data_IF_116876628238
#
_entry.id   IF_116876628238
#
_cell.length_a   1.000
_cell.length_b   1.000
_cell.length_c   1.000
_cell.angle_alpha   90.00
_cell.angle_beta   90.00
_cell.angle_gamma   90.00
#
_symmetry.space_group_name_H-M   'P 1'
#
loop_
_entity.id
_entity.type
_entity.pdbx_description
1 polymer ?
#
# COMPACT_ATOMS: atom_id res chain seq x y z
N UNK A 1 -3.02 8.07 -81.04
CA UNK A 1 -2.07 6.50 -81.09
C UNK A 1 -1.36 6.82 -79.84
N UNK A 2 -1.66 6.44 -78.99
CA UNK A 2 -0.81 5.88 -77.86
C UNK A 2 0.29 6.70 -77.05
N UNK A 3 0.19 6.00 -75.37
CA UNK A 3 0.80 6.44 -74.49
C UNK A 3 0.32 7.85 -73.62
N UNK A 4 -0.01 7.95 -72.25
CA UNK A 4 -0.13 6.71 -70.93
C UNK A 4 1.20 7.61 -70.29
N UNK A 5 1.42 8.07 -69.41
CA UNK A 5 1.75 8.18 -68.38
C UNK A 5 1.78 8.62 -67.25
N UNK A 6 0.96 7.67 -66.30
CA UNK A 6 0.26 8.38 -65.03
C UNK A 6 1.45 8.35 -64.00
N UNK A 7 1.91 9.77 -63.13
CA UNK A 7 2.22 9.98 -62.01
C UNK A 7 1.82 9.77 -60.85
N UNK A 8 1.70 8.93 -60.12
CA UNK A 8 0.73 8.57 -58.40
C UNK A 8 2.02 9.50 -57.85
N UNK A 9 1.80 10.28 -57.11
CA UNK A 9 2.41 10.86 -56.09
C UNK A 9 2.17 10.17 -54.67
N UNK A 10 2.89 9.15 -54.74
CA UNK A 10 2.93 8.68 -53.28
C UNK A 10 2.77 9.48 -52.28
N UNK A 11 1.87 10.44 -51.57
CA UNK A 11 1.78 11.53 -50.23
C UNK A 11 2.36 10.45 -48.96
N UNK A 12 3.93 10.64 -48.85
CA UNK A 12 4.32 10.17 -47.58
C UNK A 12 3.69 10.96 -46.98
N UNK A 13 2.68 10.64 -45.89
CA UNK A 13 2.08 10.83 -44.79
C UNK A 13 3.66 10.73 -43.64
N UNK A 14 3.64 11.68 -42.89
CA UNK A 14 4.51 11.47 -41.98
C UNK A 14 4.26 11.35 -41.19
N UNK A 15 4.09 10.15 -40.64
CA UNK A 15 4.03 9.29 -39.41
C UNK A 15 5.37 9.48 -38.86
N UNK A 16 4.98 10.65 -37.56
CA UNK A 16 5.42 11.02 -36.72
C UNK A 16 5.49 9.98 -35.88
N UNK A 17 6.61 9.36 -36.15
CA UNK A 17 7.22 8.52 -34.96
C UNK A 17 6.76 9.55 -33.85
N UNK A 18 5.94 8.86 -32.96
CA UNK A 18 5.94 8.76 -31.23
C UNK A 18 6.86 8.45 -31.00
N UNK A 19 7.71 9.48 -29.99
CA UNK A 19 9.17 8.57 -29.46
C UNK A 19 8.34 8.39 -28.32
N UNK A 20 8.34 6.67 -28.37
CA UNK A 20 7.99 5.61 -27.13
C UNK A 20 8.92 6.18 -26.05
N UNK A 21 8.32 7.08 -25.22
CA UNK A 21 9.40 7.17 -23.41
C UNK A 21 9.56 5.99 -23.52
N UNK A 22 11.18 5.30 -23.41
CA UNK A 22 11.89 4.47 -22.98
C UNK A 22 11.48 3.92 -21.46
N UNK A 23 11.21 2.70 -21.23
CA UNK A 23 10.80 2.44 -20.11
C UNK A 23 11.88 1.99 -18.98
N UNK A 24 11.52 2.83 -17.81
CA UNK A 24 12.45 2.24 -16.20
C UNK A 24 12.34 0.75 -16.40
N UNK A 25 13.58 0.20 -16.41
CA UNK A 25 13.59 -1.54 -16.86
C UNK A 25 13.29 -2.14 -15.25
N UNK A 26 12.20 -1.84 -14.58
CA UNK A 26 12.16 -2.91 -13.31
C UNK A 26 10.96 -3.17 -12.92
N UNK A 27 9.78 -3.57 -13.83
CA UNK A 27 8.58 -3.72 -14.10
C UNK A 27 7.99 -4.86 -15.06
N UNK A 28 8.36 -6.30 -14.25
CA UNK A 28 7.79 -7.45 -14.24
C UNK A 28 6.34 -7.81 -15.30
N UNK A 29 5.54 -6.61 -15.22
CA UNK A 29 4.22 -6.37 -16.10
C UNK A 29 4.22 -5.03 -16.37
N UNK A 30 3.65 -5.62 -18.22
CA UNK A 30 3.76 -4.08 -18.81
C UNK A 30 2.82 -2.87 -18.63
N UNK A 31 3.34 -1.76 -18.64
CA UNK A 31 2.39 -0.76 -17.85
C UNK A 31 1.21 -0.22 -19.01
N UNK A 32 0.26 -1.03 -19.35
CA UNK A 32 -1.25 -0.73 -19.88
C UNK A 32 -1.77 -0.97 -18.56
N UNK A 33 -2.40 -0.15 -18.05
CA UNK A 33 -3.08 -0.33 -17.08
C UNK A 33 -2.62 0.16 -15.81
N UNK A 34 -1.44 0.91 -15.57
CA UNK A 34 -0.68 1.11 -13.85
C UNK A 34 -0.86 2.94 -13.84
N UNK A 35 -0.71 2.98 -12.67
CA UNK A 35 -1.23 4.65 -12.35
C UNK A 35 0.23 4.28 -11.28
N UNK A 36 1.52 5.33 -11.88
CA UNK A 36 2.09 5.71 -10.94
C UNK A 36 2.39 6.90 -10.09
N UNK A 37 3.03 6.53 -9.14
CA UNK A 37 3.09 8.06 -8.34
C UNK A 37 4.97 7.66 -7.66
N UNK A 38 5.17 8.71 -8.20
CA UNK A 38 6.68 8.94 -8.02
C UNK A 38 6.57 10.24 -6.94
N UNK A 39 7.30 9.80 -5.95
CA UNK A 39 7.79 11.12 -5.05
C UNK A 39 8.68 12.08 -6.08
N UNK A 40 8.09 13.29 -5.49
CA UNK A 40 9.49 13.96 -5.72
C UNK A 40 10.68 14.28 -5.11
N UNK A 41 10.90 13.88 -4.27
CA UNK A 41 11.74 13.86 -2.98
C UNK A 41 12.75 12.45 -3.16
N UNK A 42 13.03 11.52 -4.02
CA UNK A 42 13.54 10.80 -4.48
C UNK A 42 13.62 9.58 -3.24
N UNK A 43 12.99 9.58 -2.43
CA UNK A 43 13.32 8.44 -1.34
C UNK A 43 12.75 6.98 -1.28
N UNK A 44 11.27 7.48 -2.21
CA UNK A 44 10.23 6.77 -2.25
C UNK A 44 9.74 6.90 -3.86
N UNK A 45 9.24 5.40 -4.28
CA UNK A 45 8.53 5.37 -5.72
C UNK A 45 7.11 4.16 -5.00
N UNK A 46 5.79 4.61 -5.31
CA UNK A 46 5.16 3.89 -5.13
C UNK A 46 3.99 3.82 -6.60
N UNK A 47 4.10 2.50 -6.49
CA UNK A 47 2.96 2.39 -7.87
C UNK A 47 2.30 1.83 -7.44
N UNK A 48 0.90 1.92 -8.34
CA UNK A 48 -0.28 0.91 -8.39
C UNK A 48 -0.77 0.18 -9.64
N UNK A 49 -0.99 -1.11 -10.03
CA UNK A 49 -1.28 -1.65 -11.02
C UNK A 49 -2.84 -1.35 -11.54
N UNK A 50 -3.21 -1.67 -12.59
CA UNK A 50 -4.80 -1.73 -13.26
C UNK A 50 -5.50 -2.90 -12.46
N UNK A 51 -4.88 -3.61 -12.17
CA UNK A 51 -5.52 -4.43 -10.88
C UNK A 51 -5.53 -4.28 -9.54
N UNK A 52 -5.16 -3.35 -9.22
CA UNK A 52 -5.31 -2.00 -7.43
C UNK A 52 -4.18 -3.03 -6.95
N UNK A 53 -3.08 -3.83 -8.02
CA UNK A 53 -1.69 -4.17 -6.77
C UNK A 53 -1.36 -2.86 -6.73
N UNK A 54 -1.12 -2.67 -5.53
CA UNK A 54 -0.58 -1.28 -4.96
C UNK A 54 1.41 -1.75 -4.06
N UNK A 55 2.15 -1.00 -4.41
CA UNK A 55 3.91 -1.53 -3.90
C UNK A 55 4.54 0.09 -3.69
N UNK A 56 4.89 0.16 -2.19
CA UNK A 56 6.05 1.38 -2.23
C UNK A 56 7.24 0.95 -1.77
N UNK A 57 8.18 1.48 -3.12
CA UNK A 57 9.78 1.04 -3.29
C UNK A 57 10.69 2.14 -2.06
N UNK A 58 10.99 1.72 -1.41
CA UNK A 58 12.47 2.73 -1.04
C UNK A 58 13.61 2.84 -1.98
N UNK A 59 14.00 4.12 -1.88
CA UNK A 59 15.57 4.76 -2.74
C UNK A 59 16.02 4.93 -1.80
N UNK A 60 17.15 4.11 -2.13
CA UNK A 60 18.53 4.45 -1.59
C UNK A 60 19.14 4.72 -2.81
N UNK A 61 20.50 5.58 -3.05
CA UNK A 61 21.30 6.04 -3.88
C UNK A 61 20.78 6.01 -5.61
N UNK A 62 19.44 6.81 -5.87
CA UNK A 62 18.83 6.82 -7.30
C UNK A 62 18.50 5.13 -7.83
N UNK A 63 18.14 4.24 -6.22
CA UNK A 63 18.02 2.47 -6.87
C UNK A 63 17.20 2.04 -6.09
N UNK A 64 15.64 1.80 -6.38
CA UNK A 64 14.96 1.16 -5.72
C UNK A 64 15.61 -0.10 -4.84
N UNK A 65 15.36 -0.44 -3.90
CA UNK A 65 15.49 -1.58 -2.80
C UNK A 65 14.45 -2.44 -3.04
N UNK A 66 14.64 -3.52 -3.91
CA UNK A 66 13.36 -4.11 -4.31
C UNK A 66 13.90 -6.00 -3.62
N UNK A 67 15.15 -5.86 -2.98
CA UNK A 67 15.37 -7.67 -2.70
C UNK A 67 14.72 -7.70 -1.30
N UNK A 68 14.51 -8.76 -0.82
CA UNK A 68 14.35 -9.06 0.72
C UNK A 68 13.74 -8.54 1.45
N UNK A 69 12.21 -8.85 1.18
CA UNK A 69 11.10 -7.23 1.84
C UNK A 69 10.97 -6.12 2.16
N UNK A 70 12.23 -5.53 1.25
CA UNK A 70 12.52 -4.19 1.24
C UNK A 70 11.51 -3.08 0.75
N UNK A 71 10.14 -3.89 0.58
CA UNK A 71 9.04 -3.46 0.21
C UNK A 71 8.10 -3.24 0.96
N UNK A 72 6.74 -2.37 0.61
CA UNK A 72 5.79 -2.38 1.02
C UNK A 72 4.52 -2.95 -0.18
N UNK A 73 4.14 -3.64 0.14
CA UNK A 73 2.70 -4.36 -0.54
C UNK A 73 1.63 -3.89 0.22
N UNK A 74 0.57 -2.83 -0.71
CA UNK A 74 -0.58 -2.47 -0.67
C UNK A 74 -1.67 -2.89 -0.55
N UNK A 75 -2.53 -3.58 0.10
CA UNK A 75 -4.09 -4.22 -0.64
C UNK A 75 -4.94 -3.72 0.03
N UNK A 76 -5.79 -3.21 -1.00
CA UNK A 76 -7.50 -2.88 -0.64
C UNK A 76 -8.70 -3.97 -0.21
N UNK A 77 -8.60 -3.52 1.21
CA UNK A 77 -9.79 -4.73 1.87
C UNK A 77 -11.29 -4.54 2.43
N UNK A 78 -11.78 -4.92 2.15
CA UNK A 78 -13.23 -4.99 2.34
C UNK A 78 -13.07 -6.38 3.55
N UNK A 79 -14.23 -6.53 4.55
CA UNK A 79 -14.54 -6.91 5.43
C UNK A 79 -16.06 -6.79 5.86
N UNK A 80 -16.57 -7.73 6.35
CA UNK A 80 -18.17 -8.14 6.63
C UNK A 80 -18.50 -8.42 8.04
N UNK A 81 -18.99 -7.91 8.85
CA UNK A 81 -19.72 -7.98 10.13
C UNK A 81 -20.78 -9.49 9.62
N UNK A 82 -20.00 -10.97 10.12
CA UNK A 82 -21.43 -11.64 10.23
C UNK A 82 -21.10 -12.70 11.79
N UNK A 83 -22.49 -13.06 11.79
CA UNK A 83 -22.72 -13.73 12.70
C UNK A 83 -21.46 -15.33 12.70
N UNK A 84 -21.07 -15.45 13.92
CA UNK A 84 -20.11 -16.55 13.72
C UNK A 84 -21.01 -17.51 14.49
N UNK A 85 -19.99 -18.77 14.74
CA UNK A 85 -20.59 -20.12 15.32
C UNK A 85 -20.74 -19.46 16.78
N UNK A 86 -21.75 -19.53 17.38
CA UNK A 86 -21.76 -19.11 18.90
C UNK A 86 -22.80 -17.81 19.30
N UNK A 87 -22.97 -17.10 18.09
CA UNK A 87 -23.76 -16.08 18.27
C UNK A 87 -22.77 -14.91 18.15
N UNK A 88 -21.23 -14.92 18.58
CA UNK A 88 -20.40 -13.96 18.87
C UNK A 88 -20.01 -13.36 16.74
N UNK A 89 -19.89 -12.01 17.15
CA UNK A 89 -19.92 -11.55 15.46
C UNK A 89 -18.57 -11.79 15.46
N UNK A 90 -18.08 -12.29 13.79
CA UNK A 90 -16.63 -12.07 13.25
C UNK A 90 -16.46 -10.85 11.80
N UNK A 91 -15.65 -10.15 11.90
CA UNK A 91 -15.41 -9.74 10.18
C UNK A 91 -14.68 -11.16 9.72
N UNK A 92 -15.19 -11.33 8.29
CA UNK A 92 -14.98 -11.70 7.13
C UNK A 92 -14.63 -10.98 6.36
N UNK A 93 -13.46 -11.07 4.99
CA UNK A 93 -13.16 -10.50 4.23
C UNK A 93 -13.82 -10.87 2.97
N UNK A 94 -14.01 -9.90 2.27
CA UNK A 94 -14.52 -9.82 0.93
C UNK A 94 -13.60 -9.68 0.20
N UNK A 95 -13.63 -10.26 -1.17
CA UNK A 95 -12.66 -10.71 -2.03
C UNK A 95 -13.06 -9.77 -3.34
N UNK A 96 -11.79 -8.96 -3.71
CA UNK A 96 -12.17 -7.82 -5.23
C UNK A 96 -12.58 -8.53 -6.38
N UNK A 97 -13.42 -8.12 -6.76
CA UNK A 97 -13.58 -9.33 -7.90
C UNK A 97 -12.53 -9.26 -9.32
N UNK A 98 -12.37 -10.49 -9.96
CA UNK A 98 -11.76 -9.90 -11.01
C UNK A 98 -12.00 -8.91 -12.24
N UNK A 99 -11.45 -8.23 -12.63
CA UNK A 99 -11.33 -6.81 -13.26
C UNK A 99 -12.65 -6.03 -12.65
N UNK A 100 -12.94 -6.24 -11.58
CA UNK A 100 -13.89 -5.18 -10.60
C UNK A 100 -13.23 -4.07 -10.45
N UNK A 101 -12.58 -3.49 -11.06
CA UNK A 101 -12.25 -1.69 -10.79
C UNK A 101 -12.38 -0.87 -12.31
N UNK A 102 -13.20 0.33 -11.33
CA UNK A 102 -13.86 1.39 -12.05
C UNK A 102 -13.41 3.09 -12.05
N UNK A 103 -14.08 3.94 -12.54
CA UNK A 103 -13.57 4.94 -12.57
C UNK A 103 -12.13 5.67 -12.17
N UNK A 104 -11.03 4.63 -13.18
CA UNK A 104 -10.17 5.04 -12.89
C UNK A 104 -9.56 6.46 -13.38
N UNK A 105 -8.23 7.15 -12.85
CA UNK A 105 -8.24 8.17 -13.76
C UNK A 105 -7.29 8.03 -14.94
N UNK A 106 -6.68 8.52 -15.97
CA UNK A 106 -5.66 8.61 -16.52
C UNK A 106 -4.19 8.23 -15.85
N UNK A 107 -3.54 7.31 -16.96
CA UNK A 107 -2.26 6.70 -16.17
C UNK A 107 -1.36 7.76 -16.27
N UNK A 108 -0.63 7.96 -15.24
CA UNK A 108 0.60 9.42 -15.39
C UNK A 108 1.69 8.68 -14.64
N UNK A 109 2.96 9.23 -14.81
CA UNK A 109 4.21 8.69 -14.50
C UNK A 109 4.89 9.95 -13.45
N UNK A 110 3.55 11.01 -13.44
CA UNK A 110 3.61 12.08 -12.60
C UNK A 110 2.27 12.88 -12.20
N UNK A 111 1.72 12.28 -11.35
CA UNK A 111 0.48 12.18 -10.45
C UNK A 111 0.83 13.59 -9.55
N UNK A 112 -0.32 14.69 -9.89
CA UNK A 112 -0.47 16.53 -9.53
C UNK A 112 0.09 15.74 -7.87
N UNK A 113 0.72 16.42 -6.96
CA UNK A 113 0.66 16.52 -5.83
C UNK A 113 -0.44 17.55 -5.07
N UNK A 114 -1.04 16.25 -4.40
CA UNK A 114 -1.71 17.30 -3.31
C UNK A 114 -3.15 17.29 -3.90
N UNK A 115 -3.52 16.88 -5.00
CA UNK A 115 -4.90 16.07 -5.90
C UNK A 115 -5.44 14.84 -5.39
N UNK A 116 -6.37 14.35 -5.69
CA UNK A 116 -7.27 13.71 -5.36
C UNK A 116 -6.92 12.32 -6.70
N UNK A 117 -6.34 11.03 -6.51
CA UNK A 117 -6.49 10.11 -7.48
C UNK A 117 -7.27 8.75 -7.11
N UNK A 118 -8.34 8.86 -7.74
CA UNK A 118 -9.45 7.05 -7.56
C UNK A 118 -9.76 6.79 -7.95
N UNK A 119 -9.98 5.53 -7.57
CA UNK A 119 -10.75 4.24 -8.44
C UNK A 119 -12.03 3.30 -7.43
N UNK A 120 -13.15 3.03 -7.94
CA UNK A 120 -13.49 2.16 -7.36
C UNK A 120 -13.74 0.61 -7.54
N UNK A 121 -13.49 0.03 -6.04
CA UNK A 121 -13.11 -1.58 -6.23
C UNK A 121 -14.21 -1.90 -5.75
N UNK A 122 -14.96 -3.21 -7.02
CA UNK A 122 -15.88 -4.12 -6.74
C UNK A 122 -15.80 -5.55 -5.76
N UNK A 123 -16.22 -5.46 -5.32
CA UNK A 123 -15.82 -7.10 -4.26
C UNK A 123 -17.20 -7.74 -4.38
N UNK A 124 -16.76 -9.32 -3.94
CA UNK A 124 -17.76 -10.54 -3.92
C UNK A 124 -18.69 -9.97 -3.25
N UNK A 125 -20.56 -10.28 -4.03
CA UNK A 125 -21.48 -10.00 -3.17
C UNK A 125 -21.79 -8.01 -4.01
N UNK A 126 -21.15 -7.67 -4.77
CA UNK A 126 -21.62 -6.75 -5.61
C UNK A 126 -21.25 -5.16 -4.75
N UNK A 127 -20.59 -5.62 -3.57
CA UNK A 127 -20.26 -4.16 -3.02
C UNK A 127 -18.82 -3.32 -3.44
N UNK A 128 -19.29 -2.26 -3.18
CA UNK A 128 -17.99 -1.18 -4.43
C UNK A 128 -17.98 -0.41 -3.15
N UNK A 129 -16.25 0.08 -3.40
CA UNK A 129 -15.71 0.90 -2.09
C UNK A 129 -14.74 1.55 -3.17
N UNK A 130 -14.94 3.04 -2.49
CA UNK A 130 -14.57 3.85 -3.35
C UNK A 130 -12.50 4.17 -2.79
N UNK A 131 -11.63 4.02 -3.03
CA UNK A 131 -10.56 3.99 -2.62
C UNK A 131 -10.02 5.34 -3.21
N UNK A 132 -9.61 6.34 -2.41
CA UNK A 132 -8.67 7.88 -2.90
C UNK A 132 -7.55 8.10 -2.14
N UNK A 133 -6.48 7.99 -3.23
CA UNK A 133 -4.77 8.52 -2.72
C UNK A 133 -5.14 10.19 -3.30
N UNK A 134 -3.74 10.44 -1.96
CA UNK A 134 -3.41 12.17 -2.37
C UNK A 134 -2.15 11.52 -2.30
N UNK A 135 -0.82 12.25 -2.93
CA UNK A 135 0.49 12.25 -3.04
C UNK A 135 0.56 13.37 -2.84
N UNK A 136 1.48 13.31 -1.44
CA UNK A 136 2.65 14.63 -1.03
C UNK A 136 3.59 14.49 -1.37
N UNK A 137 4.56 15.86 -0.43
CA UNK A 137 5.94 15.51 -0.61
C UNK A 137 7.29 14.67 0.24
N UNK A 138 6.06 14.22 1.17
CA UNK A 138 7.33 12.93 2.45
C UNK A 138 5.80 11.96 2.20
N UNK A 139 5.38 11.51 1.28
CA UNK A 139 4.50 10.17 1.54
C UNK A 139 3.08 10.28 0.34
N UNK A 140 2.02 9.62 0.99
CA UNK A 140 0.77 9.85 0.63
C UNK A 140 -0.30 9.89 1.43
N UNK A 141 -1.62 9.99 1.48
CA UNK A 141 -2.91 9.62 2.59
C UNK A 141 -3.74 9.01 1.51
N UNK A 142 -4.35 8.24 2.10
CA UNK A 142 -5.59 6.80 1.59
C UNK A 142 -6.37 7.49 2.58
N UNK A 143 -7.27 7.45 1.90
CA UNK A 143 -9.40 7.46 2.29
C UNK A 143 -9.97 5.80 1.63
N UNK A 144 -10.65 5.40 2.28
CA UNK A 144 -11.52 4.06 2.15
C UNK A 144 -12.85 4.41 2.58
N UNK A 145 -13.90 4.41 1.02
CA UNK A 145 -15.46 4.87 1.65
C UNK A 145 -15.84 3.70 0.78
N UNK A 146 -17.13 3.27 1.32
CA UNK A 146 -18.27 2.05 0.99
C UNK A 146 -18.84 2.98 0.46
N UNK A 147 -19.39 3.12 -0.93
CA UNK A 147 -20.58 3.67 -1.99
C UNK A 147 -21.44 2.54 -2.53
N UNK A 148 -21.42 1.48 -2.18
CA UNK A 148 -22.61 0.47 -2.76
C UNK A 148 -22.35 -0.77 -1.56
N UNK A 149 -23.65 -1.13 -0.92
CA UNK A 149 -23.15 -2.51 -0.12
C UNK A 149 -24.11 -3.70 -0.76
N UNK A 150 -24.10 -3.44 -2.30
CA UNK A 150 -24.73 -5.01 -3.17
C UNK A 150 -25.49 -5.17 -2.42
N UNK A 151 -25.25 -7.01 -1.70
CA UNK A 151 -26.11 -7.61 -1.52
C UNK A 151 -25.97 -7.83 0.20
N UNK A 152 -24.94 -7.49 0.69
CA UNK A 152 -24.66 -7.23 2.13
C UNK A 152 -25.66 -6.95 2.97
N UNK A 153 -25.84 -7.62 4.10
CA UNK A 153 -26.95 -7.13 5.27
C UNK A 153 -25.93 -6.97 6.32
N UNK A 154 -24.39 -7.47 6.65
CA UNK A 154 -23.16 -6.70 7.17
C UNK A 154 -23.59 -5.69 7.77
N UNK A 155 -22.60 -5.10 9.14
CA UNK A 155 -21.99 -4.02 9.29
C UNK A 155 -20.20 -4.41 8.33
N UNK A 156 -20.05 -3.29 7.46
CA UNK A 156 -19.03 -3.36 6.32
C UNK A 156 -17.71 -2.33 6.82
N UNK A 157 -16.54 -2.23 6.58
CA UNK A 157 -15.34 -1.47 6.54
C UNK A 157 -14.23 -2.24 5.89
N UNK A 158 -14.25 -0.79 4.92
CA UNK A 158 -13.09 -1.22 3.85
C UNK A 158 -12.18 -0.38 4.55
N UNK A 159 -10.73 -1.01 3.88
CA UNK A 159 -9.45 -0.25 4.64
C UNK A 159 -8.50 -0.60 3.57
N UNK A 160 -7.61 -0.41 4.25
CA UNK A 160 -5.76 -0.50 3.65
C UNK A 160 -4.98 -1.57 4.31
N UNK A 161 -4.42 -2.78 3.71
CA UNK A 161 -4.17 -3.66 4.51
C UNK A 161 -2.78 -3.46 3.95
N UNK A 162 -0.99 -3.18 4.86
CA UNK A 162 0.09 -3.52 4.19
C UNK A 162 0.71 -4.28 4.71
N UNK A 163 1.38 -4.97 3.83
CA UNK A 163 2.63 -6.46 3.95
C UNK A 163 3.60 -5.52 4.25
N UNK A 164 4.27 -5.48 5.79
CA UNK A 164 5.99 -5.12 5.48
C UNK A 164 6.64 -6.82 5.62
N UNK A 165 7.00 -6.34 4.99
CA UNK A 165 8.07 -8.10 4.16
C UNK A 165 8.90 -8.28 5.40
N UNK A 166 9.52 -9.20 4.85
CA UNK A 166 10.13 -10.16 5.85
C UNK A 166 11.82 -9.43 5.67
N UNK A 167 12.56 -8.74 6.44
CA UNK A 167 13.32 -7.50 6.26
C UNK A 167 14.39 -8.57 6.93
N UNK A 168 14.32 -9.82 7.77
CA UNK A 168 15.71 -10.66 7.92
C UNK A 168 15.53 -12.04 7.67
N UNK A 169 15.22 -12.45 6.65
CA UNK A 169 15.26 -13.87 5.40
C UNK A 169 16.07 -14.30 5.94
N UNK A 170 17.39 -13.57 5.79
CA UNK A 170 18.73 -14.65 5.81
C UNK A 170 18.91 -14.70 7.29
N UNK A 171 18.37 -14.16 8.56
CA UNK A 171 18.73 -15.27 9.82
C UNK A 171 18.25 -16.23 9.93
N UNK A 172 16.82 -16.48 9.40
CA UNK A 172 16.67 -18.36 9.16
C UNK A 172 17.62 -18.88 8.48
N UNK A 173 17.77 -18.64 7.41
CA UNK A 173 18.72 -19.34 6.25
C UNK A 173 20.20 -19.84 6.48
N UNK A 174 20.81 -18.77 7.99
CA UNK A 174 22.10 -19.01 8.13
C UNK A 174 22.50 -19.49 9.90
N UNK A 175 20.98 -19.96 10.32
CA UNK A 175 21.28 -20.72 11.77
C UNK A 175 21.80 -20.29 12.67
N UNK A 176 21.60 -18.05 12.72
CA UNK A 176 22.80 -17.82 13.32
C UNK A 176 22.14 -17.79 15.05
N UNK A 177 23.64 -17.55 15.83
CA UNK A 177 23.47 -17.87 16.92
C UNK A 177 22.46 -16.27 17.67
N UNK A 178 21.93 -16.26 18.40
CA UNK A 178 21.02 -15.30 19.20
C UNK A 178 22.03 -13.99 19.26
N UNK A 179 23.07 -13.87 19.84
CA UNK A 179 24.25 -12.38 19.91
C UNK A 179 24.72 -11.35 18.07
N UNK A 180 24.39 -12.79 17.43
CA UNK A 180 24.63 -12.57 15.71
C UNK A 180 23.41 -11.76 15.28
N UNK A 181 22.38 -12.84 15.92
CA UNK A 181 20.58 -11.93 15.35
C UNK A 181 20.77 -10.53 15.77
N UNK A 182 20.84 -10.36 17.24
CA UNK A 182 20.60 -9.15 17.99
C UNK A 182 21.88 -7.93 17.51
N UNK A 183 22.61 -8.53 17.17
CA UNK A 183 23.92 -7.35 15.94
C UNK A 183 22.78 -7.16 15.02
N UNK A 184 22.29 -7.82 14.30
CA UNK A 184 21.50 -7.21 12.94
C UNK A 184 19.98 -7.02 13.25
N UNK A 185 19.92 -6.69 14.19
CA UNK A 185 18.50 -6.03 14.89
C UNK A 185 18.44 -4.58 15.60
N UNK A 186 20.23 -4.29 15.83
CA UNK A 186 20.77 -3.16 17.05
C UNK A 186 19.75 -1.82 15.63
N UNK A 187 19.86 -1.70 14.55
CA UNK A 187 19.43 -0.86 13.98
C UNK A 187 18.27 -0.40 13.65
N UNK A 188 17.15 -1.44 14.15
CA UNK A 188 16.01 -1.47 13.47
C UNK A 188 15.12 -1.11 14.73
N UNK A 189 14.08 -0.26 14.53
CA UNK A 189 13.29 0.47 15.78
C UNK A 189 11.94 0.50 15.30
N UNK A 190 10.79 0.30 16.05
CA UNK A 190 9.75 0.18 16.24
C UNK A 190 9.34 1.28 17.32
N UNK A 191 8.39 2.57 16.64
CA UNK A 191 7.55 3.02 17.37
C UNK A 191 6.05 2.97 16.80
N UNK A 192 5.25 2.91 18.33
CA UNK A 192 3.99 2.82 18.28
C UNK A 192 2.94 3.37 19.28
N UNK A 193 1.89 3.96 19.09
CA UNK A 193 1.27 4.59 19.60
C UNK A 193 0.08 3.91 19.83
N UNK A 194 -0.54 3.30 20.82
CA UNK A 194 -1.67 2.42 20.86
C UNK A 194 -3.08 3.21 21.28
N UNK A 195 -3.93 2.61 21.15
CA UNK A 195 -5.26 3.32 21.03
C UNK A 195 -5.44 3.52 22.58
N UNK A 196 -5.45 4.86 23.04
CA UNK A 196 -5.55 5.47 23.95
C UNK A 196 -4.47 5.61 25.11
N UNK A 197 -3.68 5.31 24.26
CA UNK A 197 -2.30 5.90 24.96
C UNK A 197 -1.98 7.31 24.70
N UNK A 198 -1.35 7.79 26.11
CA UNK A 198 -0.66 9.69 26.14
C UNK A 198 0.44 9.61 25.45
N UNK A 199 1.12 8.54 25.10
CA UNK A 199 3.13 8.34 24.63
C UNK A 199 3.04 7.11 23.49
N UNK A 200 4.34 7.59 22.50
CA UNK A 200 4.42 6.72 22.19
C UNK A 200 5.56 5.41 22.55
N UNK A 201 5.07 4.50 22.88
CA UNK A 201 5.82 3.09 22.76
C UNK A 201 7.09 2.77 21.60
N UNK A 202 8.42 2.43 22.34
CA UNK A 202 9.32 2.23 21.48
C UNK A 202 9.15 0.57 21.90
N UNK A 203 9.20 -0.11 21.10
CA UNK A 203 9.37 -1.49 20.86
C UNK A 203 10.83 -1.44 20.24
N UNK A 204 11.90 -2.77 20.67
CA UNK A 204 12.81 -2.61 20.49
C UNK A 204 13.05 -3.55 19.61
N UNK A 205 13.78 -3.98 18.30
CA UNK A 205 13.46 -5.31 17.78
C UNK A 205 14.38 -6.63 18.37
N UNK A 206 15.38 -6.29 19.04
CA UNK A 206 16.05 -7.17 20.19
C UNK A 206 15.50 -7.86 21.03
N UNK A 207 14.05 -7.59 21.24
CA UNK A 207 12.85 -8.30 21.66
C UNK A 207 12.25 -8.89 20.52
N UNK A 208 12.73 -9.93 19.33
CA UNK A 208 12.14 -10.08 18.06
C UNK A 208 11.17 -11.21 18.47
N UNK A 209 10.60 -11.74 19.88
CA UNK A 209 9.60 -12.50 20.45
C UNK A 209 8.32 -11.52 20.37
N UNK A 210 8.18 -10.47 20.57
CA UNK A 210 7.21 -9.49 20.76
C UNK A 210 5.99 -9.98 19.65
N UNK A 211 4.89 -10.23 20.14
CA UNK A 211 3.37 -9.95 19.01
C UNK A 211 2.80 -8.84 19.21
N UNK A 212 3.03 -8.01 17.77
CA UNK A 212 2.32 -6.77 17.84
C UNK A 212 1.15 -6.84 18.48
N UNK A 213 0.24 -8.04 17.69
CA UNK A 213 -1.24 -8.20 17.84
C UNK A 213 -1.38 -8.57 19.46
N UNK A 214 -0.31 -9.12 20.16
CA UNK A 214 -0.99 -8.90 21.40
C UNK A 214 -0.56 -8.22 22.24
N UNK A 215 0.31 -7.37 21.97
CA UNK A 215 0.45 -6.32 23.33
C UNK A 215 -0.38 -5.10 22.25
N UNK A 216 -1.11 -5.05 21.52
CA UNK A 216 -1.82 -3.85 20.75
C UNK A 216 -2.96 -4.42 20.63
N UNK A 217 -3.95 -5.20 21.49
CA UNK A 217 -5.15 -5.50 20.80
C UNK A 217 -6.32 -5.26 20.20
N UNK A 218 -6.26 -3.83 20.53
CA UNK A 218 -7.06 -3.00 20.45
C UNK A 218 -6.85 -2.16 19.03
N UNK A 219 -5.76 -2.62 18.76
CA UNK A 219 -4.78 -1.64 17.41
C UNK A 219 -4.14 -0.28 17.74
N UNK A 220 -3.84 0.63 17.09
CA UNK A 220 -3.02 1.40 17.24
C UNK A 220 -3.01 2.84 16.37
N UNK A 221 -2.98 4.12 17.04
CA UNK A 221 -3.26 5.24 16.19
C UNK A 221 -2.17 5.47 15.30
N UNK A 222 -0.90 5.26 15.34
CA UNK A 222 0.53 5.65 14.70
C UNK A 222 1.25 4.49 14.81
N UNK A 223 1.83 4.15 14.06
CA UNK A 223 3.05 3.36 13.82
C UNK A 223 4.16 3.70 13.17
N UNK A 224 5.28 3.50 13.27
CA UNK A 224 6.70 3.49 12.80
C UNK A 224 7.69 2.59 12.79
N UNK A 225 8.49 2.42 11.30
CA UNK A 225 9.62 1.24 11.61
C UNK A 225 10.61 2.41 10.99
N UNK A 226 11.34 2.09 11.35
CA UNK A 226 12.85 2.38 11.17
C UNK A 226 13.62 1.19 10.55
N UNK A 227 14.40 1.38 9.97
CA UNK A 227 15.44 0.05 9.67
C UNK A 227 16.40 0.27 8.49
N UNK A 228 18.15 -0.15 8.58
CA UNK A 228 19.00 0.12 7.48
C UNK A 228 18.57 -0.93 6.17
N UNK A 229 17.70 -1.52 5.99
CA UNK A 229 17.27 -2.69 5.47
C UNK A 229 16.10 -1.64 4.22
N UNK A 230 15.77 -0.68 4.92
CA UNK A 230 15.07 0.74 4.32
C UNK A 230 15.68 1.49 3.71
N UNK A 231 17.07 1.25 3.54
CA UNK A 231 18.25 2.53 3.53
C UNK A 231 18.23 3.69 4.16
N UNK A 232 17.89 3.55 5.76
CA UNK A 232 18.24 4.21 6.75
C UNK A 232 16.77 4.90 6.81
N UNK A 233 15.94 4.53 6.21
CA UNK A 233 14.53 4.92 5.97
C UNK A 233 13.45 4.65 6.91
N UNK A 234 12.99 6.13 7.67
CA UNK A 234 11.75 5.74 8.42
C UNK A 234 10.49 5.72 7.63
N UNK A 235 9.74 4.15 7.60
CA UNK A 235 8.04 4.40 7.10
C UNK A 235 7.30 4.90 8.38
N UNK A 236 5.86 5.65 8.43
CA UNK A 236 5.28 6.02 9.37
C UNK A 236 4.00 5.93 9.10
N UNK A 237 3.76 5.10 9.66
CA UNK A 237 1.31 5.12 9.17
C UNK A 237 0.72 5.97 10.79
N UNK A 238 0.19 7.01 10.14
CA UNK A 238 -0.71 7.15 11.09
C UNK A 238 -1.95 7.53 10.66
N UNK A 239 -2.97 7.66 11.38
CA UNK A 239 -4.32 8.14 11.34
C UNK A 239 -4.45 9.71 10.99
N UNK A 240 -4.95 10.32 10.28
CA UNK A 240 -4.87 11.80 9.93
C UNK A 240 -5.91 12.36 11.26
N UNK A 241 -6.74 11.98 11.60
CA UNK A 241 -7.39 12.20 12.81
C UNK A 241 -7.25 10.75 13.75
N UNK A 242 -6.61 10.75 14.59
CA UNK A 242 -6.91 9.43 15.69
C UNK A 242 -7.92 9.00 15.81
N UNK A 243 -9.16 9.28 16.10
CA UNK A 243 -10.76 9.38 16.11
C UNK A 243 -10.91 8.65 15.56
N UNK A 244 -11.03 8.90 13.90
CA UNK A 244 -11.29 8.22 12.98
C UNK A 244 -11.25 7.03 12.04
N UNK A 245 -9.72 6.21 13.00
CA UNK A 245 -9.01 4.85 12.05
C UNK A 245 -8.51 4.64 13.44
N UNK A 246 -8.11 2.97 12.96
CA UNK A 246 -7.63 2.19 13.86
C UNK A 246 -6.87 1.21 12.63
N UNK A 247 -5.48 0.88 13.19
CA UNK A 247 -4.24 0.28 12.90
C UNK A 247 -4.05 -1.13 13.43
N UNK A 248 -4.59 -2.22 13.13
CA UNK A 248 -4.93 -3.12 13.60
C UNK A 248 -3.27 -3.90 13.05
N UNK A 249 -2.34 -5.03 14.32
CA UNK A 249 -1.79 -5.57 14.02
C UNK A 249 -1.95 -7.01 13.23
N UNK A 250 -1.52 -7.95 12.11
CA UNK A 250 -2.00 -9.34 12.04
C UNK A 250 -0.69 -9.72 11.81
N UNK A 251 0.41 -10.53 12.89
CA UNK A 251 0.82 -10.76 13.64
C UNK A 251 1.18 -12.64 13.60
N UNK A 252 1.68 -13.15 12.71
CA UNK A 252 1.26 -15.00 13.03
C UNK A 252 2.67 -15.09 13.43
N UNK A 253 3.69 -14.82 13.45
CA UNK A 253 5.16 -15.59 13.74
C UNK A 253 6.54 -14.56 14.26
N UNK A 254 7.36 -14.73 14.27
CA UNK A 254 8.46 -13.52 15.40
C UNK A 254 8.12 -11.94 14.22
N UNK A 255 8.44 -11.16 15.29
CA UNK A 255 8.28 -10.26 14.22
C UNK A 255 9.01 -9.68 13.19
N UNK A 256 10.75 -10.38 12.97
CA UNK A 256 11.50 -10.57 11.95
C UNK A 256 10.86 -11.31 10.68
N UNK A 257 9.78 -11.88 10.64
CA UNK A 257 9.70 -12.78 9.41
C UNK A 257 8.35 -11.94 8.66
N UNK A 258 7.79 -10.83 9.01
CA UNK A 258 7.18 -9.96 8.24
C UNK A 258 5.67 -9.83 8.53
N UNK A 259 5.01 -9.02 8.86
CA UNK A 259 3.41 -8.95 9.50
C UNK A 259 2.77 -7.83 8.09
N UNK A 260 1.31 -7.71 8.63
CA UNK A 260 0.64 -7.37 8.34
C UNK A 260 -0.13 -6.00 8.84
N UNK A 261 -0.11 -4.82 8.66
CA UNK A 261 -1.04 -3.62 9.51
C UNK A 261 -2.25 -3.59 8.11
N UNK A 262 -3.63 -3.62 9.41
CA UNK A 262 -4.95 -3.51 8.65
C UNK A 262 -5.40 -1.87 9.07
N UNK A 263 -5.33 -1.01 8.53
CA UNK A 263 -5.78 0.60 8.80
C UNK A 263 -7.31 -0.06 8.09
N UNK A 264 -8.44 0.86 9.17
CA UNK A 264 -9.62 0.59 8.86
C UNK A 264 -10.28 2.16 9.38
N UNK A 265 -10.84 3.01 8.70
CA UNK A 265 -11.79 4.18 9.26
C UNK A 265 -12.65 3.72 10.00
N UNK A 266 -12.94 4.85 11.09
CA UNK A 266 -14.07 4.50 11.79
C UNK A 266 -15.38 4.36 10.55
N UNK A 267 -16.11 3.17 10.64
CA UNK A 267 -17.19 3.00 9.42
C UNK A 267 -18.28 4.21 9.71
N UNK A 268 -18.63 4.89 10.60
CA UNK A 268 -19.43 6.30 10.21
C UNK A 268 -18.72 7.57 9.81
N UNK A 269 -17.42 8.09 10.20
CA UNK A 269 -16.94 9.08 9.76
C UNK A 269 -15.54 8.71 8.19
N UNK A 270 -16.69 7.59 8.12
CA UNK A 270 -15.57 6.81 6.69
C UNK A 270 -15.77 8.31 5.39
N UNK A 271 -15.15 8.46 4.66
CA UNK A 271 -15.75 9.49 3.80
C UNK A 271 -15.39 11.05 4.44
N UNK A 272 -15.43 11.03 5.01
CA UNK A 272 -14.93 12.66 5.97
C UNK A 272 -13.55 13.07 5.51
N UNK A 273 -13.12 14.43 5.30
CA UNK A 273 -11.69 14.68 5.04
C UNK A 273 -10.24 14.19 5.94
N UNK A 274 -10.98 14.05 7.09
CA UNK A 274 -10.15 13.66 8.28
C UNK A 274 -9.92 12.10 8.35
N UNK A 275 -10.98 11.03 7.73
CA UNK A 275 -10.75 9.71 7.63
C UNK A 275 -9.78 9.31 6.75
N UNK A 276 -8.34 9.49 7.00
CA UNK A 276 -7.51 9.17 6.03
C UNK A 276 -6.36 7.80 6.79
N UNK A 277 -5.73 7.28 6.21
CA UNK A 277 -4.29 6.62 6.98
C UNK A 277 -3.25 7.36 5.99
N UNK A 278 -2.36 8.01 6.71
CA UNK A 278 -1.06 9.03 6.21
C UNK A 278 -0.01 7.60 6.41
N UNK A 279 0.69 7.75 5.46
CA UNK A 279 2.03 7.19 4.88
C UNK A 279 3.14 7.87 4.63
N UNK A 280 4.09 7.93 5.87
CA UNK A 280 5.02 8.80 5.05
C UNK A 280 6.17 8.12 5.22
N UNK A 281 7.33 8.75 4.55
CA UNK A 281 8.56 8.24 4.06
C UNK A 281 9.63 9.10 4.83
N UNK A 282 10.24 9.09 5.83
CA UNK A 282 11.60 10.13 6.52
C UNK A 282 13.39 9.88 5.94
#
# INVERSE_FOLDING_TARGET
MKHLAIVIGIAFGVTGFARAEELPATLDKPYLGCWLAFSDSRDFEFVIGGDGDAELFFIKNRKRLSTGGCTLKIYYALEEKVKGKGGKPRWVSRRIVQDGFEDFGKETAKPPLRKPLSFTATYTGGIKAKITHVFTKDGMEISTQVVDKGESKGELRAGVKILVGDLFRQIDDADLEKRETESKLEDTRISVRGVGARRTERVKFEDYDVVLTEEFPNGVRAFALESDRYGDHEFQMTTANPEYGIIEFVQRKKIIHGFYTNWYPDPEKAGQQDARLLLKVK
#
